data_IF_063679806120
#
_entry.id   IF_063679806120
#
_cell.length_a   1.000
_cell.length_b   1.000
_cell.length_c   1.000
_cell.angle_alpha   90.00
_cell.angle_beta   90.00
_cell.angle_gamma   90.00
#
_symmetry.space_group_name_H-M   'P 1'
#
loop_
_entity.id
_entity.type
_entity.pdbx_description
1 polymer ?
#
# COMPACT_ATOMS: atom_id res chain seq x y z
N UNK A 1 4.91 -100.29 -24.69
CA UNK A 1 3.50 -100.27 -24.62
C UNK A 1 3.43 -98.95 -24.51
N UNK A 2 2.20 -98.68 -25.37
CA UNK A 2 1.14 -97.50 -25.33
C UNK A 2 1.85 -95.79 -25.14
N UNK A 3 1.65 -95.19 -26.37
CA UNK A 3 0.17 -94.31 -26.70
C UNK A 3 0.56 -92.89 -25.78
N UNK A 4 0.27 -92.03 -26.46
CA UNK A 4 -0.52 -91.05 -27.19
C UNK A 4 -0.10 -89.47 -27.39
N UNK A 5 -0.47 -89.10 -28.58
CA UNK A 5 -1.08 -87.64 -28.66
C UNK A 5 -0.46 -86.29 -28.15
N UNK A 6 -0.60 -85.28 -28.75
CA UNK A 6 -0.66 -84.31 -30.14
C UNK A 6 -0.97 -82.59 -29.91
N UNK A 7 -0.80 -82.03 -30.82
CA UNK A 7 -0.47 -80.45 -30.60
C UNK A 7 0.42 -79.58 -29.96
N UNK A 8 0.60 -77.99 -30.31
CA UNK A 8 0.21 -77.40 -31.35
C UNK A 8 0.69 -75.92 -30.90
N UNK A 9 1.81 -75.14 -31.45
CA UNK A 9 1.63 -74.21 -31.63
C UNK A 9 0.91 -72.78 -30.40
N UNK A 10 1.59 -72.20 -29.77
CA UNK A 10 1.48 -70.36 -29.79
C UNK A 10 2.60 -69.71 -29.39
N UNK A 11 3.45 -68.48 -30.93
CA UNK A 11 4.07 -67.78 -30.13
C UNK A 11 2.93 -66.43 -29.43
N UNK A 12 3.61 -66.25 -28.03
CA UNK A 12 2.98 -64.84 -27.35
C UNK A 12 4.11 -63.68 -27.13
N UNK A 13 3.72 -62.44 -28.34
CA UNK A 13 4.19 -61.24 -28.36
C UNK A 13 3.91 -60.76 -26.90
N UNK A 14 5.30 -60.50 -26.00
CA UNK A 14 4.89 -59.67 -24.92
C UNK A 14 5.23 -58.22 -25.77
N UNK A 15 3.97 -57.66 -25.43
CA UNK A 15 3.58 -56.06 -25.73
C UNK A 15 3.96 -55.72 -24.51
N UNK A 16 5.26 -54.93 -23.85
CA UNK A 16 5.55 -54.06 -22.49
C UNK A 16 4.46 -52.98 -23.08
N UNK A 17 3.34 -52.85 -21.98
CA UNK A 17 2.64 -51.51 -21.63
C UNK A 17 3.49 -50.71 -20.99
N UNK A 18 4.29 -49.60 -22.19
CA UNK A 18 4.68 -48.09 -21.50
C UNK A 18 3.40 -47.50 -21.19
N UNK A 19 3.40 -47.44 -19.76
CA UNK A 19 2.70 -46.46 -18.95
C UNK A 19 3.40 -45.21 -18.54
N UNK A 20 2.95 -44.32 -20.04
CA UNK A 20 3.42 -42.66 -19.29
C UNK A 20 2.99 -42.34 -18.62
N UNK A 21 3.39 -42.09 -17.41
CA UNK A 21 3.10 -41.19 -15.99
C UNK A 21 3.69 -39.68 -16.69
N UNK A 22 2.51 -39.35 -17.09
CA UNK A 22 2.38 -37.49 -17.36
C UNK A 22 2.53 -36.93 -15.82
N UNK A 23 3.94 -36.94 -15.26
CA UNK A 23 4.14 -35.89 -14.40
C UNK A 23 4.20 -34.55 -14.67
N UNK A 24 2.60 -34.42 -14.28
CA UNK A 24 2.10 -32.82 -14.11
C UNK A 24 3.71 -32.03 -13.86
N UNK A 25 4.07 -31.19 -15.04
CA UNK A 25 5.34 -30.72 -14.23
C UNK A 25 4.86 -29.56 -13.71
N UNK A 26 5.40 -29.89 -12.54
CA UNK A 26 5.53 -28.45 -11.01
C UNK A 26 5.88 -27.34 -11.57
N UNK A 27 5.43 -26.28 -11.45
CA UNK A 27 5.83 -25.17 -12.25
C UNK A 27 7.47 -24.83 -12.22
N UNK A 28 8.75 -24.47 -12.99
CA UNK A 28 9.44 -24.12 -12.65
C UNK A 28 10.24 -23.31 -11.21
N UNK A 29 10.91 -23.23 -10.31
CA UNK A 29 11.11 -22.91 -9.28
C UNK A 29 11.47 -21.28 -9.36
N UNK A 30 12.20 -20.90 -10.75
CA UNK A 30 12.31 -19.35 -10.23
C UNK A 30 10.77 -18.96 -11.20
N UNK A 31 9.89 -19.40 -11.81
CA UNK A 31 8.94 -18.63 -11.99
C UNK A 31 8.29 -18.74 -10.69
N UNK A 32 8.33 -19.44 -9.80
CA UNK A 32 7.73 -19.45 -8.21
C UNK A 32 8.43 -18.56 -7.34
N UNK A 33 9.52 -18.21 -7.72
CA UNK A 33 10.05 -17.47 -6.78
C UNK A 33 10.09 -16.14 -7.63
N UNK A 34 9.71 -15.31 -8.78
CA UNK A 34 9.29 -14.25 -9.16
C UNK A 34 7.73 -14.49 -9.36
N UNK A 35 7.26 -15.02 -9.07
CA UNK A 35 5.49 -14.99 -8.77
C UNK A 35 5.43 -14.36 -7.45
N UNK A 36 5.93 -14.91 -6.59
CA UNK A 36 5.97 -14.88 -4.73
C UNK A 36 6.20 -13.40 -4.77
N UNK A 37 7.75 -12.91 -5.37
CA UNK A 37 7.92 -11.38 -5.65
C UNK A 37 6.87 -10.51 -5.90
N UNK A 38 6.63 -10.92 -7.08
CA UNK A 38 5.65 -9.79 -7.32
C UNK A 38 4.08 -9.95 -7.05
N UNK A 39 3.94 -11.11 -5.78
CA UNK A 39 2.61 -11.27 -5.15
C UNK A 39 2.89 -10.29 -3.63
N UNK A 40 4.87 -9.89 -3.47
CA UNK A 40 4.79 -9.02 -2.42
C UNK A 40 4.80 -7.82 -3.35
N UNK A 41 5.31 -7.67 -3.86
CA UNK A 41 5.62 -6.41 -4.92
C UNK A 41 3.99 -5.96 -4.93
N UNK A 42 2.98 -6.37 -5.24
CA UNK A 42 1.45 -6.32 -5.18
C UNK A 42 1.03 -6.40 -4.01
N UNK A 43 1.42 -6.12 -3.25
CA UNK A 43 0.93 -6.24 -1.64
C UNK A 43 -0.23 -7.14 -1.30
N UNK A 44 -0.51 -8.09 -2.21
CA UNK A 44 -1.34 -9.41 -2.46
C UNK A 44 -1.67 -9.94 -0.50
N UNK A 45 -0.84 -9.73 0.02
CA UNK A 45 -0.79 -10.72 1.06
C UNK A 45 -1.30 -9.60 2.46
N UNK A 46 -1.16 -8.12 2.38
CA UNK A 46 -1.56 -7.24 3.16
C UNK A 46 -3.11 -7.24 3.18
N UNK A 47 -3.70 -7.29 1.59
CA UNK A 47 -5.15 -6.94 1.51
C UNK A 47 -5.69 -8.15 1.75
N UNK A 48 -5.14 -9.28 1.28
CA UNK A 48 -5.93 -11.02 1.15
C UNK A 48 -5.76 -11.43 2.46
N UNK A 49 -5.66 -10.71 3.35
CA UNK A 49 -5.10 -11.48 4.78
C UNK A 49 -5.62 -11.10 6.05
N UNK A 50 -6.95 -11.49 6.56
CA UNK A 50 -7.59 -10.77 8.13
C UNK A 50 -6.66 -10.81 8.95
N UNK A 51 -6.71 -10.49 10.02
CA UNK A 51 -5.95 -10.01 11.14
C UNK A 51 -6.19 -11.55 11.81
N UNK A 52 -5.00 -12.36 11.68
CA UNK A 52 -4.62 -13.55 12.24
C UNK A 52 -5.16 -14.71 11.46
N UNK A 53 -5.78 -14.74 10.58
CA UNK A 53 -6.05 -15.22 9.53
C UNK A 53 -4.91 -16.01 8.73
N UNK A 54 -5.86 -17.29 8.05
CA UNK A 54 -4.50 -17.80 7.07
C UNK A 54 -4.12 -16.55 5.67
N UNK A 55 -2.73 -16.30 5.39
CA UNK A 55 -2.22 -15.88 4.20
C UNK A 55 -2.89 -16.23 3.40
N UNK A 56 -3.15 -15.21 2.34
CA UNK A 56 -4.14 -14.45 1.26
C UNK A 56 -5.28 -15.95 1.29
N UNK A 57 -6.16 -15.80 2.36
CA UNK A 57 -7.54 -16.28 2.86
C UNK A 57 -8.42 -15.58 2.50
N UNK A 58 -8.61 -14.07 2.45
CA UNK A 58 -9.30 -13.20 2.60
C UNK A 58 -9.41 -12.66 3.89
N UNK A 59 -11.04 -11.90 3.50
CA UNK A 59 -11.40 -11.67 5.28
C UNK A 59 -10.92 -10.61 5.67
N UNK A 60 -10.31 -9.39 5.03
CA UNK A 60 -10.07 -7.82 5.75
C UNK A 60 -10.99 -7.33 5.01
N UNK A 61 -11.36 -6.30 6.28
CA UNK A 61 -12.24 -5.35 5.22
C UNK A 61 -11.65 -4.13 5.23
N UNK A 62 -12.22 -3.36 4.39
CA UNK A 62 -11.83 -2.32 4.02
C UNK A 62 -13.44 -1.32 4.47
N UNK A 63 -12.97 -0.30 5.11
CA UNK A 63 -14.53 0.84 5.13
C UNK A 63 -14.79 1.83 4.33
N UNK A 64 -15.68 1.72 3.35
CA UNK A 64 -15.92 2.78 2.56
C UNK A 64 -17.46 3.67 3.38
N UNK A 65 -17.59 4.53 2.45
CA UNK A 65 -18.84 5.49 2.77
C UNK A 65 -20.19 5.08 2.25
N UNK A 66 -20.34 3.77 1.91
CA UNK A 66 -21.57 3.26 1.49
C UNK A 66 -21.41 1.33 2.53
N UNK A 67 -20.13 1.18 3.00
CA UNK A 67 -20.10 -0.22 3.88
C UNK A 67 -19.31 -0.49 3.86
N UNK A 68 -18.42 -1.82 4.26
CA UNK A 68 -17.17 -2.08 4.40
C UNK A 68 -17.44 -3.36 2.69
N UNK A 69 -16.23 -3.48 2.23
CA UNK A 69 -15.75 -4.40 1.24
C UNK A 69 -14.78 -5.34 2.17
N UNK A 70 -15.04 -6.87 1.82
CA UNK A 70 -14.18 -7.63 2.49
C UNK A 70 -13.41 -8.42 1.07
N UNK A 71 -11.86 -8.24 1.60
CA UNK A 71 -10.99 -9.12 0.57
C UNK A 71 -11.06 -10.67 0.17
N UNK A 72 -11.46 -10.97 -1.15
CA UNK A 72 -11.56 -12.47 -1.46
C UNK A 72 -10.48 -13.44 -1.12
N UNK A 73 -10.80 -14.54 -0.75
CA UNK A 73 -9.93 -15.92 -0.74
C UNK A 73 -9.01 -15.68 -2.22
N UNK A 74 -7.71 -15.95 -1.89
CA UNK A 74 -7.03 -16.25 -3.08
C UNK A 74 -6.29 -17.32 -3.55
N UNK A 75 -6.39 -17.99 -2.47
CA UNK A 75 -5.54 -19.37 -1.91
C UNK A 75 -6.40 -20.35 -3.57
N UNK A 76 -4.86 -21.24 -3.99
CA UNK A 76 -6.04 -22.13 -4.79
C UNK A 76 -7.08 -23.28 -4.08
N UNK A 77 -7.47 -23.00 -3.09
CA UNK A 77 -8.97 -23.57 -2.89
C UNK A 77 -10.10 -23.87 -3.47
N UNK A 78 -10.19 -24.65 -4.03
CA UNK A 78 -11.34 -25.41 -5.49
C UNK A 78 -12.82 -24.81 -5.04
N UNK A 79 -12.90 -24.56 -3.75
CA UNK A 79 -14.22 -24.14 -3.16
C UNK A 79 -14.63 -22.78 -2.98
N UNK A 80 -13.96 -21.94 -2.33
CA UNK A 80 -13.80 -20.91 -1.70
C UNK A 80 -12.74 -19.73 -2.48
N UNK A 81 -11.72 -20.44 -2.71
CA UNK A 81 -10.49 -19.62 -3.17
C UNK A 81 -10.64 -19.67 -4.66
N UNK A 82 -9.51 -19.39 -5.69
CA UNK A 82 -9.30 -19.42 -6.93
C UNK A 82 -8.90 -21.10 -7.95
N UNK A 83 -9.16 -21.71 -6.99
CA UNK A 83 -8.59 -22.99 -7.39
C UNK A 83 -9.17 -23.60 -8.74
N UNK A 84 -10.34 -22.98 -9.07
CA UNK A 84 -11.01 -23.04 -10.34
C UNK A 84 -10.68 -22.21 -11.65
N UNK A 85 -10.17 -20.79 -10.89
CA UNK A 85 -9.49 -20.29 -12.33
C UNK A 85 -8.61 -20.83 -12.94
N UNK A 86 -8.84 -20.30 -14.31
CA UNK A 86 -7.42 -20.61 -15.15
C UNK A 86 -7.04 -18.97 -15.36
N UNK A 87 -5.35 -19.35 -16.14
CA UNK A 87 -4.96 -18.08 -15.94
C UNK A 87 -5.57 -17.11 -17.07
N UNK A 88 -6.45 -17.72 -17.92
CA UNK A 88 -7.05 -16.38 -18.26
C UNK A 88 -8.61 -15.46 -17.58
N UNK A 89 -8.74 -15.94 -16.56
CA UNK A 89 -9.95 -16.08 -15.52
C UNK A 89 -9.05 -15.16 -14.45
N UNK A 90 -7.96 -15.59 -14.09
CA UNK A 90 -7.21 -15.08 -12.94
C UNK A 90 -6.83 -13.65 -13.74
N UNK A 91 -6.48 -13.36 -14.57
CA UNK A 91 -5.76 -12.30 -15.71
C UNK A 91 -6.96 -10.71 -15.90
N UNK A 92 -8.06 -11.90 -16.29
CA UNK A 92 -9.41 -10.73 -15.97
C UNK A 92 -10.06 -10.36 -14.62
N UNK A 93 -9.33 -11.14 -13.49
CA UNK A 93 -9.93 -10.88 -12.95
C UNK A 93 -8.78 -9.83 -12.14
N UNK A 94 -7.72 -9.88 -12.02
CA UNK A 94 -5.95 -8.79 -11.69
C UNK A 94 -6.45 -8.00 -12.73
N UNK A 95 -6.13 -7.82 -13.89
CA UNK A 95 -6.07 -6.42 -14.76
C UNK A 95 -7.33 -5.91 -15.30
N UNK A 96 -8.38 -6.73 -15.77
CA UNK A 96 -9.69 -6.17 -15.96
C UNK A 96 -10.63 -5.80 -15.21
N UNK A 97 -10.65 -6.42 -14.00
CA UNK A 97 -11.15 -6.39 -12.73
C UNK A 97 -12.76 -7.20 -13.26
N UNK A 98 -12.43 -8.20 -13.62
CA UNK A 98 -13.92 -9.25 -13.82
C UNK A 98 -13.67 -10.64 -13.22
N UNK A 99 -14.81 -10.68 -12.57
CA UNK A 99 -14.84 -12.26 -11.65
C UNK A 99 -14.65 -13.22 -12.80
N UNK A 100 -14.53 -14.41 -12.60
CA UNK A 100 -14.90 -15.58 -13.02
C UNK A 100 -16.05 -15.72 -13.69
N UNK A 101 -17.62 -15.04 -12.41
CA UNK A 101 -18.60 -14.76 -12.99
C UNK A 101 -18.92 -14.22 -13.84
N UNK A 102 -18.40 -13.67 -14.68
CA UNK A 102 -18.17 -12.38 -15.41
C UNK A 102 -18.78 -10.80 -14.57
N UNK A 103 -18.98 -10.60 -13.28
CA UNK A 103 -19.68 -9.65 -12.47
C UNK A 103 -18.29 -8.81 -12.02
N UNK A 104 -18.43 -7.17 -12.58
CA UNK A 104 -17.32 -6.89 -11.79
C UNK A 104 -16.41 -6.66 -10.63
N UNK A 105 -15.30 -6.37 -10.36
CA UNK A 105 -15.03 -6.62 -9.33
C UNK A 105 -15.49 -4.43 -8.64
N UNK A 106 -15.23 -4.54 -6.95
CA UNK A 106 -15.28 -3.23 -6.47
C UNK A 106 -14.11 -2.67 -6.88
N UNK A 107 -13.87 -1.18 -6.99
CA UNK A 107 -12.44 -0.46 -7.80
C UNK A 107 -11.86 -0.84 -6.51
N UNK A 108 -11.70 -1.23 -4.79
CA UNK A 108 -11.06 -1.33 -3.76
C UNK A 108 -9.89 -2.32 -4.35
N UNK A 109 -9.79 -3.29 -5.24
CA UNK A 109 -9.05 -4.13 -5.77
C UNK A 109 -8.91 -2.90 -6.96
N UNK A 110 -6.94 -2.57 -6.91
CA UNK A 110 -6.61 -1.90 -7.50
C UNK A 110 -6.07 -2.46 -9.41
N UNK A 111 -7.52 -2.81 -9.66
CA UNK A 111 -7.09 -3.02 -11.18
C UNK A 111 -6.82 -2.30 -12.20
N UNK A 112 -6.77 -0.81 -12.16
CA UNK A 112 -6.80 0.04 -13.02
C UNK A 112 -5.23 0.05 -13.29
N UNK A 113 -4.55 0.06 -11.84
CA UNK A 113 -3.08 0.44 -12.04
C UNK A 113 -2.54 -1.45 -12.62
N UNK A 114 -3.15 -2.02 -11.74
CA UNK A 114 -2.87 -3.61 -12.42
C UNK A 114 -2.91 -3.74 -14.31
N UNK A 115 -3.50 -2.98 -15.08
CA UNK A 115 -3.97 -3.04 -16.19
C UNK A 115 -2.96 -2.99 -17.10
N UNK A 116 -1.04 -2.36 -16.37
CA UNK A 116 -0.11 -2.21 -16.76
C UNK A 116 0.90 -3.73 -16.98
N UNK A 117 0.28 -4.26 -15.88
CA UNK A 117 1.55 -5.64 -15.46
C UNK A 117 1.78 -6.53 -16.83
N UNK A 118 2.26 -7.03 -17.18
CA UNK A 118 2.74 -7.90 -18.53
C UNK A 118 2.18 -8.93 -18.36
N UNK A 119 1.90 -10.11 -19.19
CA UNK A 119 1.34 -11.02 -19.38
C UNK A 119 2.16 -12.03 -18.62
N UNK A 120 3.89 -12.25 -18.63
CA UNK A 120 4.58 -12.64 -18.05
C UNK A 120 4.51 -12.51 -16.74
N UNK A 121 4.73 -11.73 -15.92
CA UNK A 121 4.25 -11.16 -14.71
C UNK A 121 2.99 -11.72 -14.04
N UNK A 122 2.03 -11.90 -14.83
CA UNK A 122 0.40 -12.25 -14.93
C UNK A 122 0.66 -14.00 -14.53
N UNK A 123 1.45 -14.71 -15.48
CA UNK A 123 1.50 -16.09 -15.50
C UNK A 123 2.32 -16.42 -14.24
N UNK A 124 3.37 -15.95 -13.86
CA UNK A 124 4.27 -15.55 -12.80
C UNK A 124 3.38 -15.25 -11.55
N UNK A 125 2.61 -14.80 -11.60
CA UNK A 125 1.74 -14.52 -10.27
C UNK A 125 0.82 -15.99 -10.35
N UNK A 126 0.07 -16.48 -10.89
CA UNK A 126 -0.48 -17.25 -11.48
C UNK A 126 -0.26 -18.70 -10.91
N UNK A 127 1.30 -18.74 -11.34
CA UNK A 127 1.86 -20.27 -11.11
C UNK A 127 1.98 -20.40 -9.84
N UNK A 128 2.70 -18.79 -8.77
CA UNK A 128 3.03 -18.83 -7.76
C UNK A 128 1.65 -19.14 -6.39
N UNK A 129 0.01 -18.88 -6.91
CA UNK A 129 -0.70 -18.82 -6.43
C UNK A 129 -1.14 -20.05 -6.45
N UNK A 130 -0.94 -20.86 -7.37
CA UNK A 130 -1.55 -22.11 -7.76
C UNK A 130 -1.01 -23.35 -7.66
N UNK A 131 0.55 -23.70 -7.64
CA UNK A 131 1.29 -24.43 -7.00
C UNK A 131 2.41 -23.80 -6.14
N UNK A 132 2.28 -22.66 -5.29
CA UNK A 132 3.39 -22.86 -4.47
C UNK A 132 2.63 -22.17 -2.96
N UNK A 133 1.34 -21.55 -2.99
CA UNK A 133 0.42 -21.05 -1.31
C UNK A 133 -0.33 -22.03 -1.62
N UNK A 134 -0.13 -22.67 -0.06
CA UNK A 134 -1.21 -23.19 0.62
C UNK A 134 -2.48 -23.08 0.28
N UNK A 135 -3.80 -24.35 0.13
CA UNK A 135 -5.08 -24.03 0.13
C UNK A 135 -5.32 -23.65 1.10
N UNK A 136 -6.83 -22.46 1.69
CA UNK A 136 -7.45 -22.31 2.65
C UNK A 136 -8.86 -22.73 2.19
N UNK A 137 -9.24 -23.63 2.63
CA UNK A 137 -10.86 -23.41 3.01
C UNK A 137 -11.83 -22.28 4.00
N UNK A 138 -10.97 -20.89 3.99
CA UNK A 138 -11.91 -20.43 4.41
C UNK A 138 -12.70 -19.24 3.39
N UNK A 139 -14.20 -19.64 3.99
CA UNK A 139 -15.29 -18.95 2.90
C UNK A 139 -15.20 -17.40 2.55
N UNK A 140 -15.60 -17.08 1.58
CA UNK A 140 -15.49 -15.54 1.60
C UNK A 140 -16.53 -14.60 2.33
N UNK A 141 -16.45 -13.45 2.56
CA UNK A 141 -17.67 -12.23 3.48
C UNK A 141 -18.27 -12.07 2.32
N UNK A 142 -19.38 -11.78 2.45
CA UNK A 142 -20.15 -10.66 1.67
C UNK A 142 -19.99 -9.16 2.09
N UNK A 143 -19.98 -8.39 1.16
CA UNK A 143 -19.67 -6.80 1.46
C UNK A 143 -20.78 -6.60 2.31
N UNK A 144 -20.75 -5.59 3.84
CA UNK A 144 -21.76 -4.91 4.30
C UNK A 144 -21.84 -3.87 3.40
N UNK A 145 -22.43 -3.30 2.45
CA UNK A 145 -23.50 -2.31 1.62
C UNK A 145 -24.85 -3.07 1.09
N UNK A 146 -25.74 -2.21 2.18
CA UNK A 146 -27.12 -2.34 1.55
C UNK A 146 -27.41 -2.13 0.37
N UNK A 147 -28.64 -3.25 0.15
CA UNK A 147 -29.48 -2.97 -1.43
C UNK A 147 -29.99 -1.55 -1.04
N UNK A 148 -30.19 -0.59 -2.57
CA UNK A 148 -29.87 -1.06 -3.85
C UNK A 148 -27.95 -0.94 -4.44
N UNK A 149 -27.11 -0.42 -3.29
CA UNK A 149 -25.72 -0.14 -3.39
C UNK A 149 -24.73 -0.99 -3.51
N UNK A 150 -25.20 -2.35 -3.41
CA UNK A 150 -24.77 -3.46 -3.52
C UNK A 150 -25.02 -4.14 -4.40
N UNK A 151 -26.00 -3.66 -5.73
CA UNK A 151 -26.06 -4.09 -7.23
C UNK A 151 -24.72 -4.16 -7.87
N UNK A 152 -24.32 -4.97 -8.49
CA UNK A 152 -22.87 -5.44 -9.48
C UNK A 152 -22.75 -4.52 -10.83
N UNK A 153 -23.93 -4.39 -11.50
CA UNK A 153 -24.21 -3.88 -12.90
C UNK A 153 -23.69 -2.46 -12.67
N UNK A 154 -23.92 -1.48 -11.57
CA UNK A 154 -23.60 -0.24 -11.55
C UNK A 154 -22.06 0.14 -11.92
N UNK A 155 -21.30 -0.92 -11.24
CA UNK A 155 -19.39 -1.55 -11.10
C UNK A 155 -19.32 -1.75 -12.92
N UNK A 156 -20.26 -2.06 -13.35
CA UNK A 156 -19.65 -2.64 -14.68
C UNK A 156 -19.45 -1.00 -15.38
N UNK A 157 -20.59 -0.26 -15.32
CA UNK A 157 -20.06 1.14 -15.81
C UNK A 157 -19.46 1.70 -15.84
N UNK A 158 -19.18 2.00 -14.07
CA UNK A 158 -18.04 2.69 -13.74
C UNK A 158 -16.45 1.99 -14.04
N UNK A 159 -16.07 0.56 -14.22
CA UNK A 159 -15.40 -0.03 -15.29
C UNK A 159 -14.89 0.41 -16.32
N UNK A 160 -15.99 0.49 -17.39
CA UNK A 160 -15.89 0.95 -18.88
C UNK A 160 -15.73 2.47 -18.66
N UNK A 161 -16.47 3.20 -17.91
CA UNK A 161 -15.50 4.81 -17.86
C UNK A 161 -14.13 5.10 -17.37
N UNK A 162 -13.76 4.17 -16.11
CA UNK A 162 -13.10 4.52 -15.71
C UNK A 162 -11.39 3.88 -15.96
N UNK A 163 -11.54 2.31 -15.74
CA UNK A 163 -10.63 1.46 -16.26
C UNK A 163 -9.93 2.04 -17.56
N UNK A 164 -8.51 1.99 -17.30
CA UNK A 164 -7.86 2.13 -18.90
C UNK A 164 -8.45 0.42 -19.21
N UNK A 165 -7.86 0.61 -20.60
CA UNK A 165 -7.50 -1.02 -21.29
C UNK A 165 -6.27 -1.48 -20.96
N UNK A 166 -6.27 -2.43 -20.84
CA UNK A 166 -5.30 -3.50 -20.51
C UNK A 166 -3.78 -3.17 -21.54
N UNK A 167 -2.85 -2.84 -21.31
CA UNK A 167 -1.40 -2.50 -22.28
C UNK A 167 -0.43 -2.62 -21.30
N UNK A 168 0.77 -3.72 -22.09
CA UNK A 168 2.05 -3.51 -21.45
C UNK A 168 2.50 -2.01 -21.51
N UNK A 169 2.73 -1.68 -20.73
CA UNK A 169 3.09 -0.16 -20.94
C UNK A 169 4.97 -0.21 -21.24
N UNK A 170 5.06 -0.01 -22.63
CA UNK A 170 6.55 0.55 -22.28
C UNK A 170 6.90 1.85 -21.37
N UNK A 171 7.82 1.69 -20.69
CA UNK A 171 8.21 3.11 -19.81
C UNK A 171 8.53 3.82 -21.12
N UNK A 172 7.96 5.15 -20.83
CA UNK A 172 8.11 6.44 -21.46
C UNK A 172 9.78 6.97 -21.51
N UNK A 173 10.43 6.37 -20.35
CA UNK A 173 11.92 6.73 -20.15
C UNK A 173 12.69 6.16 -20.77
N UNK A 174 14.04 6.68 -21.41
CA UNK A 174 15.08 5.90 -22.14
C UNK A 174 15.92 5.49 -21.17
N UNK A 175 15.96 5.96 -19.69
CA UNK A 175 16.50 5.51 -18.40
C UNK A 175 15.67 3.75 -18.01
N UNK A 176 16.46 2.90 -17.93
CA UNK A 176 16.01 1.73 -17.62
C UNK A 176 15.56 1.45 -16.39
N UNK A 177 16.55 2.61 -15.27
CA UNK A 177 16.03 2.29 -13.69
C UNK A 177 14.64 3.27 -13.55
N UNK A 178 14.56 4.37 -14.31
CA UNK A 178 13.25 5.35 -14.29
C UNK A 178 12.15 4.25 -14.83
N UNK A 179 12.78 3.70 -15.74
CA UNK A 179 11.49 2.85 -16.46
C UNK A 179 10.88 1.70 -15.36
N UNK A 180 11.65 0.96 -14.66
CA UNK A 180 11.68 -0.22 -14.01
C UNK A 180 10.38 0.11 -12.59
N UNK A 181 11.05 1.79 -12.30
CA UNK A 181 10.20 2.34 -11.16
C UNK A 181 9.13 2.70 -11.60
N UNK A 182 9.34 3.34 -12.67
CA UNK A 182 7.30 3.17 -13.94
C UNK A 182 6.25 2.30 -13.48
N UNK A 183 7.01 1.05 -13.97
CA UNK A 183 6.62 0.18 -13.41
C UNK A 183 6.18 -0.49 -12.58
N UNK A 184 6.91 -0.16 -11.39
CA UNK A 184 6.62 -0.72 -10.55
C UNK A 184 5.35 0.38 -9.45
N UNK A 185 5.76 1.17 -9.64
CA UNK A 185 4.90 2.86 -8.68
C UNK A 185 3.12 2.60 -9.51
N UNK A 186 3.32 2.71 -11.27
CA UNK A 186 1.64 2.60 -11.83
C UNK A 186 1.24 1.00 -11.60
N UNK A 187 2.16 0.34 -11.54
CA UNK A 187 2.01 -1.06 -11.67
C UNK A 187 1.08 -1.83 -10.25
N UNK A 188 2.14 -2.79 -10.07
CA UNK A 188 1.41 -3.76 -8.99
C UNK A 188 1.57 -2.96 -7.87
N UNK A 189 2.87 -2.16 -7.55
CA UNK A 189 3.18 -1.29 -6.65
C UNK A 189 2.08 0.06 -6.01
N UNK A 190 1.04 0.19 -7.00
CA UNK A 190 -0.50 1.05 -7.52
C UNK A 190 -0.42 2.09 -6.28
N UNK A 191 0.65 2.91 -5.74
CA UNK A 191 0.90 3.88 -5.37
C UNK A 191 -0.10 5.00 -5.20
N UNK A 192 -0.63 5.42 -6.64
CA UNK A 192 -1.48 6.24 -7.17
C UNK A 192 -2.75 5.68 -6.53
N UNK A 193 -3.67 4.48 -6.33
CA UNK A 193 -4.58 4.51 -5.38
C UNK A 193 -4.45 4.75 -3.61
N UNK A 194 -3.48 5.07 -3.15
CA UNK A 194 -3.46 6.24 -1.95
C UNK A 194 -2.98 7.68 -2.50
N UNK A 195 -2.34 7.31 -3.27
CA UNK A 195 -1.47 9.21 -3.13
C UNK A 195 -1.66 9.96 -4.75
N UNK A 196 -2.95 9.43 -4.91
CA UNK A 196 -3.59 10.62 -6.31
C UNK A 196 -5.13 10.86 -5.58
N UNK A 197 -5.43 12.20 -6.08
CA UNK A 197 -6.53 12.94 -5.66
C UNK A 197 -7.83 11.44 -6.53
N UNK A 198 -9.01 12.00 -5.98
CA UNK A 198 -10.23 11.20 -5.99
C UNK A 198 -11.09 12.09 -7.11
N UNK A 199 -11.51 11.41 -7.80
CA UNK A 199 -12.61 12.11 -8.90
C UNK A 199 -14.04 12.11 -7.88
N UNK A 200 -15.18 12.46 -8.91
CA UNK A 200 -16.24 11.91 -8.36
C UNK A 200 -17.06 10.57 -8.58
N UNK A 201 -16.33 9.92 -9.08
CA UNK A 201 -16.92 8.30 -9.19
C UNK A 201 -15.63 7.74 -7.80
N UNK A 202 -14.89 8.23 -7.14
CA UNK A 202 -14.00 7.90 -6.43
C UNK A 202 -12.83 6.97 -7.12
N UNK A 203 -12.58 7.49 -8.67
CA UNK A 203 -11.14 6.94 -9.20
C UNK A 203 -10.25 8.24 -9.19
N UNK A 204 -8.89 7.61 -9.19
CA UNK A 204 -7.83 7.69 -9.40
C UNK A 204 -8.26 9.08 -10.69
N UNK A 205 -7.64 10.24 -10.87
CA UNK A 205 -7.81 11.22 -11.35
C UNK A 205 -7.04 11.09 -12.33
N UNK A 206 -5.79 10.58 -12.40
CA UNK A 206 -4.93 9.82 -13.07
C UNK A 206 -4.30 8.25 -12.52
N UNK A 207 -3.45 8.04 -13.40
CA UNK A 207 -3.17 6.71 -13.55
C UNK A 207 -1.57 6.45 -13.80
N UNK A 208 -0.83 7.56 -14.33
CA UNK A 208 0.27 7.95 -15.07
C UNK A 208 1.05 9.03 -14.38
N UNK A 209 1.99 9.70 -14.79
CA UNK A 209 2.65 11.03 -14.96
C UNK A 209 2.10 11.68 -16.11
N UNK A 210 0.94 12.77 -15.34
CA UNK A 210 0.32 13.45 -16.54
C UNK A 210 0.85 15.17 -16.21
N UNK A 211 0.47 16.19 -17.16
CA UNK A 211 0.91 17.71 -17.36
C UNK A 211 -0.21 18.20 -16.42
N UNK A 212 -0.94 18.11 -15.29
CA UNK A 212 -1.27 18.95 -14.76
C UNK A 212 -1.08 18.42 -13.52
N UNK A 213 -0.08 17.39 -13.45
CA UNK A 213 0.43 17.20 -12.24
C UNK A 213 -0.21 16.78 -11.17
N UNK A 214 -1.42 15.65 -11.33
CA UNK A 214 -2.50 15.38 -10.51
C UNK A 214 -1.71 13.72 -10.18
N UNK A 215 -1.02 12.82 -10.77
CA UNK A 215 -0.77 11.71 -10.31
C UNK A 215 0.19 11.73 -9.33
N UNK A 216 -0.06 11.07 -8.46
CA UNK A 216 1.05 11.40 -6.62
C UNK A 216 0.84 12.38 -6.31
N UNK A 217 0.04 13.29 -6.21
CA UNK A 217 -0.31 14.87 -5.68
C UNK A 217 -0.14 14.75 -4.52
N UNK A 218 -1.16 13.87 -3.96
CA UNK A 218 -1.78 13.82 -2.47
C UNK A 218 -2.54 13.21 -2.65
N UNK A 219 -3.57 12.04 -1.58
CA UNK A 219 -4.48 11.53 -1.43
C UNK A 219 -5.67 12.13 -0.70
N UNK A 220 -7.19 11.69 -0.71
CA UNK A 220 -8.20 12.19 -0.23
C UNK A 220 -7.58 11.37 1.36
N UNK A 221 -8.70 11.62 2.95
CA UNK A 221 -8.16 11.01 3.75
C UNK A 221 -9.18 9.73 3.47
N UNK A 222 -8.32 8.58 4.32
CA UNK A 222 -8.71 7.49 4.06
C UNK A 222 -8.84 6.64 5.54
N UNK A 223 -9.92 6.38 6.40
CA UNK A 223 -9.60 6.06 7.38
C UNK A 223 -8.61 6.32 8.54
N UNK A 224 -8.79 7.43 8.14
CA UNK A 224 -8.34 8.83 9.75
C UNK A 224 -7.10 9.08 8.88
N UNK A 225 -6.24 8.30 8.00
CA UNK A 225 -5.05 8.87 7.28
C UNK A 225 -5.07 9.51 5.72
N UNK A 226 -3.83 10.52 5.64
CA UNK A 226 -3.88 10.98 4.53
C UNK A 226 -2.55 10.69 3.81
N UNK A 227 -2.67 10.13 2.25
CA UNK A 227 -1.59 9.50 2.29
C UNK A 227 -0.87 11.03 1.30
N UNK A 228 0.33 10.95 1.75
CA UNK A 228 1.62 13.00 1.67
C UNK A 228 0.99 13.04 -0.29
N UNK A 229 2.08 13.67 -0.88
CA UNK A 229 2.28 14.09 -1.92
C UNK A 229 3.56 13.19 -1.76
N UNK A 230 4.02 12.90 -3.29
CA UNK A 230 5.10 12.02 -3.23
C UNK A 230 6.01 12.59 -4.83
N UNK A 231 5.02 13.99 -5.02
CA UNK A 231 6.08 14.68 -6.02
C UNK A 231 7.39 15.43 -5.95
N UNK A 232 7.98 16.24 -6.43
CA UNK A 232 9.24 16.80 -6.32
C UNK A 232 8.71 18.19 -5.51
N UNK A 233 7.24 18.38 -4.95
CA UNK A 233 7.53 19.48 -4.14
C UNK A 233 8.24 19.54 -2.91
N UNK A 234 9.08 20.93 -2.60
CA UNK A 234 9.64 20.51 -1.43
C UNK A 234 9.20 20.56 -0.08
N UNK A 235 8.29 21.28 -0.01
CA UNK A 235 7.21 21.41 1.25
C UNK A 235 6.49 20.05 1.98
N UNK A 236 5.71 19.63 0.94
CA UNK A 236 4.70 18.73 1.42
C UNK A 236 4.90 17.25 0.86
N UNK A 237 6.02 17.59 -0.27
CA UNK A 237 6.25 16.49 -1.29
C UNK A 237 7.62 15.70 -0.81
N UNK A 238 8.71 15.00 -1.73
CA UNK A 238 9.51 14.41 -2.00
C UNK A 238 10.52 15.61 -1.81
N UNK A 239 10.90 16.48 -2.50
CA UNK A 239 11.36 17.56 -3.15
C UNK A 239 12.99 17.61 -2.29
N UNK A 240 12.73 17.47 -0.50
CA UNK A 240 13.88 17.72 -0.23
C UNK A 240 14.24 16.40 0.31
N UNK A 241 13.90 15.20 -0.08
CA UNK A 241 14.53 13.62 0.32
C UNK A 241 15.13 13.59 -0.87
N UNK A 242 16.20 12.91 -0.44
CA UNK A 242 17.10 12.10 -1.36
C UNK A 242 16.96 10.70 -2.14
N UNK A 243 17.19 10.08 -2.93
CA UNK A 243 16.84 8.70 -3.73
C UNK A 243 17.34 7.44 -2.75
N UNK A 244 18.22 7.85 -1.80
CA UNK A 244 18.27 6.68 -1.10
C UNK A 244 17.49 6.71 0.70
N UNK A 245 17.24 7.93 0.74
CA UNK A 245 16.37 7.78 1.95
C UNK A 245 14.89 7.41 1.59
N UNK A 246 14.25 7.73 -0.08
CA UNK A 246 13.25 7.24 -0.36
C UNK A 246 13.26 5.30 -0.06
N UNK A 247 14.86 5.08 -0.68
CA UNK A 247 14.78 3.86 -0.83
C UNK A 247 14.78 3.19 1.06
N UNK A 248 15.53 3.87 1.90
CA UNK A 248 15.35 3.40 2.98
C UNK A 248 14.17 3.64 3.65
N UNK A 249 13.55 4.64 3.40
CA UNK A 249 12.40 4.38 3.77
C UNK A 249 11.17 3.06 3.85
N UNK A 250 11.28 2.89 2.44
CA UNK A 250 10.52 1.73 1.76
C UNK A 250 10.78 0.56 2.10
N UNK A 251 12.15 0.29 2.50
CA UNK A 251 12.93 -0.78 2.97
C UNK A 251 12.86 -1.32 4.63
N UNK A 252 12.53 0.35 5.88
CA UNK A 252 13.17 0.11 7.25
C UNK A 252 11.21 0.70 7.56
N UNK A 253 10.78 1.48 7.24
CA UNK A 253 9.56 2.45 7.28
C UNK A 253 10.26 3.63 7.98
N UNK A 254 11.17 4.37 8.14
CA UNK A 254 11.58 4.76 8.91
C UNK A 254 13.30 5.69 8.26
N UNK A 255 12.98 6.61 8.12
CA UNK A 255 14.62 7.48 8.10
C UNK A 255 14.66 8.79 9.30
N UNK A 256 15.93 9.00 9.15
CA UNK A 256 16.33 10.37 10.18
C UNK A 256 14.94 11.74 10.36
N UNK A 257 14.10 11.43 9.02
CA UNK A 257 13.06 13.01 9.41
C UNK A 257 11.64 12.48 9.73
N UNK A 258 11.60 10.88 9.09
CA UNK A 258 10.35 10.54 9.27
C UNK A 258 10.24 9.02 10.02
N UNK A 259 8.65 8.94 10.22
CA UNK A 259 8.48 7.38 10.39
C UNK A 259 7.01 7.17 9.70
N UNK A 260 6.74 5.97 9.11
CA UNK A 260 5.44 5.17 8.33
C UNK A 260 4.66 5.20 9.49
N UNK A 261 3.31 5.01 8.93
CA UNK A 261 2.23 5.57 9.96
C UNK A 261 1.04 5.13 8.69
N UNK A 262 -0.57 4.61 9.65
CA UNK A 262 -1.80 4.88 8.40
C UNK A 262 -0.86 3.19 8.00
N UNK A 263 -2.36 2.96 6.85
CA UNK A 263 -2.20 2.17 6.27
C UNK A 263 -0.56 1.63 5.16
N UNK A 264 0.30 2.80 4.88
CA UNK A 264 1.81 2.74 4.18
C UNK A 264 2.46 1.62 5.53
N UNK A 265 2.04 1.83 6.85
CA UNK A 265 2.51 0.18 7.99
C UNK A 265 2.75 -0.55 7.09
N UNK A 266 1.40 -1.51 6.94
CA UNK A 266 1.03 -2.55 6.32
C UNK A 266 2.21 -2.85 4.82
N UNK A 267 1.71 -1.46 4.07
CA UNK A 267 2.49 -2.06 2.88
C UNK A 267 4.05 -2.28 3.03
N UNK A 268 5.11 -1.41 3.92
CA UNK A 268 6.28 -1.38 4.22
C UNK A 268 6.41 -3.06 4.78
N UNK A 269 5.67 -3.46 6.17
CA UNK A 269 5.55 -4.87 6.38
C UNK A 269 4.89 -5.79 5.81
N UNK A 270 4.47 -5.91 4.68
CA UNK A 270 4.41 -7.01 3.91
C UNK A 270 4.90 -6.96 2.47
N UNK A 271 5.01 -5.74 1.73
CA UNK A 271 5.66 -5.53 0.87
C UNK A 271 7.14 -4.83 0.47
N UNK A 272 7.13 -4.00 0.96
CA UNK A 272 8.26 -2.66 0.34
C UNK A 272 9.51 -3.68 0.70
N UNK A 273 9.55 -4.14 2.19
CA UNK A 273 10.79 -4.71 2.62
C UNK A 273 10.91 -5.83 2.11
N UNK A 274 10.41 -6.35 1.39
CA UNK A 274 11.03 -7.79 0.76
C UNK A 274 11.27 -7.29 -0.69
N UNK A 275 11.46 -5.95 -1.74
CA UNK A 275 11.89 -6.18 -2.83
C UNK A 275 13.67 -5.90 -2.41
N UNK A 276 14.07 -5.92 -3.47
CA UNK A 276 15.40 -5.88 -3.95
C UNK A 276 16.04 -4.59 -3.65
N UNK A 277 16.80 -4.04 -3.61
CA UNK A 277 17.50 -3.11 -3.02
C UNK A 277 18.07 -2.36 -4.45
N UNK A 278 17.94 -2.78 -5.63
CA UNK A 278 17.29 -2.25 -6.72
C UNK A 278 16.56 -1.63 -7.22
N UNK A 279 15.51 -2.38 -6.86
CA UNK A 279 14.13 -1.72 -7.47
C UNK A 279 13.32 -1.04 -6.19
N UNK A 280 13.48 -0.87 -5.15
CA UNK A 280 13.86 0.20 -4.03
C UNK A 280 14.25 1.53 -4.92
N UNK A 281 15.80 1.74 -4.98
CA UNK A 281 16.02 2.65 -6.01
C UNK A 281 15.55 2.48 -7.70
N UNK A 282 15.06 2.06 -8.05
CA UNK A 282 14.39 2.65 -9.28
C UNK A 282 12.79 3.00 -8.81
N UNK A 283 12.15 2.47 -8.01
CA UNK A 283 11.55 3.52 -7.11
C UNK A 283 11.56 4.81 -7.01
N UNK A 284 12.44 5.04 -6.04
CA UNK A 284 12.75 6.32 -5.54
C UNK A 284 13.32 7.16 -6.96
N UNK A 285 14.03 6.52 -7.88
CA UNK A 285 14.24 7.36 -8.88
C UNK A 285 12.85 7.84 -9.29
N UNK A 286 12.02 7.15 -9.78
CA UNK A 286 10.57 7.12 -10.42
C UNK A 286 10.61 8.64 -9.87
N UNK A 287 9.64 8.08 -8.83
CA UNK A 287 9.49 9.05 -7.78
C UNK A 287 10.32 10.67 -7.95
N UNK A 288 11.56 10.86 -7.42
CA UNK A 288 12.03 12.12 -8.03
C UNK A 288 12.44 12.56 -9.34
N UNK A 289 11.83 12.08 -10.35
CA UNK A 289 11.95 11.97 -11.97
C UNK A 289 10.61 12.94 -12.40
N UNK A 290 9.12 12.78 -11.17
CA UNK A 290 8.32 13.62 -10.78
C UNK A 290 8.57 15.20 -10.71
N UNK A 291 8.00 16.22 -11.34
CA UNK A 291 7.93 17.33 -11.29
C UNK A 291 7.40 17.73 -10.35
N UNK A 292 7.46 18.95 -9.51
CA UNK A 292 6.44 19.46 -8.35
C UNK A 292 4.92 19.90 -8.92
N UNK A 293 3.94 19.43 -8.06
CA UNK A 293 2.61 19.44 -8.55
C UNK A 293 1.99 21.36 -8.39
N UNK A 294 2.73 21.63 -7.97
CA UNK A 294 2.13 23.21 -8.02
C UNK A 294 3.53 24.09 -7.42
N UNK A 295 3.13 25.47 -7.40
CA UNK A 295 4.25 26.49 -6.78
C UNK A 295 4.82 26.50 -5.33
N UNK A 296 6.36 26.16 -4.90
CA UNK A 296 6.93 25.92 -3.71
C UNK A 296 6.44 27.30 -3.02
N UNK A 297 5.62 26.58 -1.69
CA UNK A 297 5.40 27.97 -1.13
C UNK A 297 7.33 28.89 -0.70
N UNK A 298 7.30 30.24 -0.31
CA UNK A 298 8.50 30.52 0.48
C UNK A 298 9.02 29.75 1.63
N UNK A 299 10.24 29.83 1.56
CA UNK A 299 11.14 29.31 2.90
C UNK A 299 10.63 30.15 4.03
N UNK A 300 10.24 29.16 4.84
CA UNK A 300 9.69 30.20 6.44
C UNK A 300 11.33 31.00 6.62
N UNK A 301 11.12 32.18 7.37
CA UNK A 301 12.05 32.98 7.56
C UNK A 301 12.65 31.65 9.02
N UNK A 302 13.58 32.53 9.78
CA UNK A 302 14.19 31.80 11.13
C UNK A 302 13.34 31.63 11.96
N UNK A 303 13.12 30.64 12.63
CA UNK A 303 12.42 30.38 13.57
C UNK A 303 13.14 30.36 15.08
N UNK A 304 12.60 31.10 16.55
CA UNK A 304 13.10 30.80 17.34
C UNK A 304 12.59 29.87 18.35
N UNK A 305 11.98 29.21 17.51
CA UNK A 305 11.09 28.35 18.10
C UNK A 305 12.07 27.37 19.29
N UNK A 306 13.16 27.05 18.82
CA UNK A 306 14.27 25.87 19.71
C UNK A 306 14.81 26.33 20.89
N UNK A 307 15.22 27.63 20.65
CA UNK A 307 15.39 28.38 21.80
C UNK A 307 14.81 28.57 22.87
N UNK A 308 13.27 28.85 22.67
CA UNK A 308 12.46 29.29 23.77
C UNK A 308 11.89 28.02 24.09
N UNK A 309 11.69 27.36 23.49
CA UNK A 309 11.75 25.47 24.17
C UNK A 309 12.70 24.96 25.04
N UNK A 310 13.80 25.34 24.63
CA UNK A 310 15.14 25.24 25.25
C UNK A 310 15.31 26.02 26.72
N UNK A 311 14.66 27.39 26.78
CA UNK A 311 14.63 27.78 27.72
C UNK A 311 13.03 27.71 28.57
N UNK A 312 12.84 27.23 28.19
CA UNK A 312 10.62 26.77 28.93
C UNK A 312 10.36 28.00 28.79
N UNK A 313 10.31 28.79 27.83
CA UNK A 313 9.81 29.83 27.60
C UNK A 313 8.58 29.69 27.03
N UNK A 314 7.22 29.06 27.49
CA UNK A 314 6.69 28.37 26.83
C UNK A 314 4.96 29.42 27.07
N UNK A 315 5.09 30.55 26.68
CA UNK A 315 3.51 31.48 26.93
C UNK A 315 2.30 30.90 26.40
N UNK A 316 2.61 30.52 25.48
CA UNK A 316 1.23 29.60 23.98
C UNK A 316 1.10 28.27 24.75
N UNK A 317 -0.28 28.67 24.96
CA UNK A 317 -0.59 27.06 25.54
C UNK A 317 -0.76 25.43 24.55
N UNK A 318 -0.27 25.73 23.39
CA UNK A 318 0.49 24.38 22.18
C UNK A 318 1.71 24.43 22.92
N UNK A 319 2.84 25.67 22.90
CA UNK A 319 4.01 25.46 23.88
C UNK A 319 3.72 24.65 24.72
N UNK A 320 3.34 24.93 25.71
CA UNK A 320 3.22 24.27 27.38
C UNK A 320 2.49 22.50 27.06
N UNK A 321 1.70 22.93 26.44
CA UNK A 321 1.59 21.42 25.91
C UNK A 321 2.51 20.57 25.23
N UNK A 322 2.93 20.95 24.24
CA UNK A 322 3.96 19.98 23.95
C UNK A 322 5.60 19.74 24.69
N UNK A 323 6.05 20.91 25.37
CA UNK A 323 6.73 20.92 26.45
C UNK A 323 6.62 19.30 27.49
N UNK A 324 4.71 19.54 27.80
CA UNK A 324 4.08 18.34 29.29
C UNK A 324 4.69 17.16 28.77
N UNK A 325 4.33 17.25 27.23
CA UNK A 325 3.83 15.50 26.73
C UNK A 325 4.48 15.02 25.56
N UNK A 326 4.86 16.26 24.77
CA UNK A 326 6.11 15.37 23.69
C UNK A 326 7.46 15.74 23.47
N UNK A 327 8.26 16.77 24.35
CA UNK A 327 9.62 17.00 24.28
C UNK A 327 10.65 16.01 24.65
N UNK A 328 9.81 15.40 25.68
CA UNK A 328 11.26 14.54 25.94
C UNK A 328 11.15 13.35 25.20
N UNK A 329 10.61 13.08 23.79
CA UNK A 329 10.77 12.38 22.33
C UNK A 329 10.75 13.18 21.29
N UNK A 330 10.60 14.07 21.41
CA UNK A 330 10.38 15.10 19.80
C UNK A 330 11.94 16.40 20.47
N UNK A 331 12.23 16.64 21.35
CA UNK A 331 13.09 17.40 21.96
C UNK A 331 12.52 18.89 21.65
N UNK A 332 13.11 20.15 22.14
CA UNK A 332 13.09 21.65 21.90
C UNK A 332 13.39 21.78 20.73
N UNK A 333 14.32 21.37 19.91
CA UNK A 333 14.61 21.36 18.55
C UNK A 333 13.73 20.68 17.38
N UNK A 334 12.98 20.16 17.94
CA UNK A 334 11.68 19.65 16.85
C UNK A 334 12.50 18.24 15.97
N UNK A 335 13.41 17.86 16.18
CA UNK A 335 14.25 16.94 15.44
C UNK A 335 14.10 15.24 15.97
N UNK A 336 13.59 15.74 16.97
CA UNK A 336 13.54 14.07 17.57
C UNK A 336 15.16 12.94 17.16
N UNK A 337 15.02 12.31 17.52
CA UNK A 337 16.18 11.17 17.35
C UNK A 337 15.91 10.18 16.28
N UNK A 338 16.74 10.61 15.28
CA UNK A 338 16.94 9.30 14.00
C UNK A 338 16.74 8.10 14.11
N UNK A 339 15.41 7.55 13.08
CA UNK A 339 15.44 6.23 13.20
C UNK A 339 14.60 5.85 14.22
N UNK A 340 14.33 6.94 15.35
CA UNK A 340 13.11 6.42 16.50
C UNK A 340 12.04 6.88 16.52
N UNK A 341 12.49 8.19 16.92
CA UNK A 341 11.28 9.60 16.95
C UNK A 341 11.21 10.53 16.17
N UNK A 342 10.67 10.51 14.95
CA UNK A 342 10.32 11.66 13.68
C UNK A 342 10.89 13.15 13.69
N UNK A 343 11.31 13.25 13.48
CA UNK A 343 11.73 14.73 13.25
C UNK A 343 10.00 15.94 12.92
N UNK A 344 9.92 16.95 13.40
CA UNK A 344 8.87 17.46 13.46
C UNK A 344 8.98 18.68 13.03
N UNK A 345 10.22 19.16 13.09
CA UNK A 345 10.89 20.44 12.41
C UNK A 345 10.92 19.72 10.94
N UNK A 346 10.47 20.84 10.04
CA UNK A 346 11.06 20.58 8.14
C UNK A 346 10.34 19.40 7.75
N UNK A 347 9.58 18.62 8.47
CA UNK A 347 8.76 17.11 8.53
C UNK A 347 7.80 17.39 6.92
N UNK A 348 7.23 16.90 6.26
CA UNK A 348 6.70 16.95 5.27
C UNK A 348 5.34 16.56 5.63
N UNK A 349 4.92 15.59 6.37
CA UNK A 349 3.97 15.41 7.05
C UNK A 349 3.37 16.33 7.65
N UNK A 350 4.23 17.55 8.56
CA UNK A 350 3.87 18.47 9.28
C UNK A 350 3.12 19.41 8.80
N UNK A 351 4.02 19.84 7.19
CA UNK A 351 3.92 20.73 6.34
C UNK A 351 2.55 20.43 5.29
N UNK A 352 1.98 19.63 5.55
CA UNK A 352 1.18 19.17 4.36
C UNK A 352 0.40 19.82 5.05
N UNK A 353 -1.03 20.13 3.61
CA UNK A 353 -2.24 20.83 4.10
C UNK A 353 -3.02 20.59 5.02
N UNK A 354 -3.81 18.92 4.59
CA UNK A 354 -4.03 18.36 5.77
C UNK A 354 -4.19 17.93 7.20
N UNK A 355 -4.48 18.07 8.15
CA UNK A 355 -3.68 18.00 9.52
C UNK A 355 -4.28 16.84 10.05
N UNK A 356 -5.33 16.20 9.35
CA UNK A 356 -5.77 15.16 10.09
C UNK A 356 -4.93 13.99 10.19
N UNK A 357 -3.55 13.27 9.43
CA UNK A 357 -3.03 12.24 10.30
C UNK A 357 -2.22 13.00 11.36
N UNK A 358 -2.18 14.07 11.29
CA UNK A 358 -1.46 14.51 12.59
C UNK A 358 -2.00 14.82 13.81
N UNK A 359 -3.18 14.82 13.28
CA UNK A 359 -4.37 14.78 14.19
C UNK A 359 -4.55 13.84 15.24
N UNK A 360 -4.74 12.35 14.45
CA UNK A 360 -4.94 11.23 14.59
C UNK A 360 -3.98 10.25 15.47
N UNK A 361 -2.36 10.88 14.82
CA UNK A 361 -1.25 10.28 15.51
C UNK A 361 -1.29 10.80 17.31
N UNK A 362 -1.46 12.23 16.80
CA UNK A 362 -1.22 12.55 18.51
C UNK A 362 -2.98 11.84 19.52
N UNK A 363 -3.76 11.51 18.80
CA UNK A 363 -5.39 11.18 19.43
C UNK A 363 -4.93 9.81 19.58
N UNK A 364 -4.88 8.73 18.82
CA UNK A 364 -4.34 7.22 19.10
C UNK A 364 -2.82 6.68 19.28
N UNK A 365 -2.25 7.56 18.82
CA UNK A 365 -0.62 6.97 19.18
C UNK A 365 -0.53 6.68 17.75
N UNK A 366 0.67 6.43 17.87
CA UNK A 366 1.32 5.66 16.87
C UNK A 366 2.15 4.18 16.91
N UNK A 367 2.18 3.42 15.96
CA UNK A 367 3.07 2.06 16.18
C UNK A 367 4.01 1.81 14.99
N UNK A 368 5.30 2.27 15.31
CA UNK A 368 6.55 2.10 14.57
C UNK A 368 7.07 0.29 14.64
N UNK A 369 6.51 -0.35 13.36
CA UNK A 369 6.23 -2.08 13.54
C UNK A 369 8.09 -2.27 13.59
N UNK A 370 8.56 -3.01 14.09
CA UNK A 370 9.87 -3.34 13.73
C UNK A 370 9.80 -4.36 11.94
N UNK A 371 10.93 -4.81 11.93
CA UNK A 371 10.90 -5.62 10.38
C UNK A 371 12.21 -5.96 10.33
N UNK A 372 12.54 -7.34 9.16
CA UNK A 372 13.45 -7.51 8.70
C UNK A 372 15.30 -6.39 8.77
N UNK A 373 15.35 -5.17 8.49
CA UNK A 373 15.80 -4.50 8.02
C UNK A 373 15.89 -3.39 9.99
N UNK A 374 15.19 -3.06 9.98
CA UNK A 374 14.43 -2.50 11.13
C UNK A 374 14.19 -3.20 12.58
N UNK A 375 14.77 -4.07 13.65
CA UNK A 375 14.15 -5.16 14.22
C UNK A 375 12.88 -4.44 15.23
N UNK A 376 13.59 -3.39 15.61
CA UNK A 376 13.01 -2.38 16.76
C UNK A 376 11.95 -2.23 16.54
N UNK A 377 10.89 -2.51 17.51
CA UNK A 377 9.33 -1.52 17.67
C UNK A 377 9.50 -0.70 18.52
N UNK A 378 8.43 0.58 18.20
CA UNK A 378 8.48 2.17 19.03
C UNK A 378 7.09 2.23 19.02
N UNK A 379 6.66 3.21 19.88
CA UNK A 379 5.42 3.19 20.34
C UNK A 379 5.03 4.73 20.27
N UNK A 380 4.40 5.56 19.87
CA UNK A 380 4.35 6.87 20.63
C UNK A 380 2.69 6.57 21.40
N UNK A 381 2.44 7.33 22.59
CA UNK A 381 1.20 6.88 23.13
C UNK A 381 0.26 7.81 22.33
N UNK A 382 -0.95 7.48 22.43
CA UNK A 382 -2.38 8.21 22.29
C UNK A 382 -2.60 9.57 23.26
N UNK A 383 -3.13 10.45 23.24
CA UNK A 383 -3.30 11.38 23.87
C UNK A 383 -4.73 11.78 24.18
N UNK A 384 -5.93 11.03 22.97
CA UNK A 384 -7.17 11.24 22.91
C UNK A 384 -7.91 11.68 25.20
N UNK A 385 -7.16 10.31 25.70
CA UNK A 385 -7.41 10.24 26.94
C UNK A 385 -7.16 11.29 28.09
N UNK A 386 -6.27 12.12 27.81
CA UNK A 386 -5.30 13.04 28.32
C UNK A 386 -6.11 14.77 28.40
N UNK A 387 -5.80 14.60 27.02
CA UNK A 387 -5.51 15.96 26.16
C UNK A 387 -7.27 16.55 25.46
N UNK A 388 -7.51 17.77 25.56
CA UNK A 388 -9.03 18.52 25.22
C UNK A 388 -9.00 18.32 24.11
N UNK A 389 -10.31 18.31 23.04
CA UNK A 389 -9.77 19.12 21.61
C UNK A 389 -9.27 20.19 21.83
N UNK A 390 -9.65 21.44 22.43
CA UNK A 390 -8.70 22.21 22.48
C UNK A 390 -7.18 22.35 22.26
N UNK A 391 -6.76 21.43 23.57
CA UNK A 391 -5.36 21.26 23.93
C UNK A 391 -4.61 20.44 22.51
N UNK A 392 -5.07 19.40 22.08
CA UNK A 392 -5.26 18.91 21.20
C UNK A 392 -4.49 20.20 19.19
N UNK A 393 -5.80 20.41 19.59
CA UNK A 393 -5.83 21.87 18.68
C UNK A 393 -4.67 22.40 18.49
N UNK A 394 -4.13 23.28 19.70
CA UNK A 394 -3.20 24.01 20.03
C UNK A 394 -1.98 23.42 20.14
N UNK A 395 -1.67 22.45 20.86
CA UNK A 395 -0.32 21.50 20.05
C UNK A 395 0.18 21.18 18.68
N UNK A 396 -1.20 20.45 17.82
CA UNK A 396 -0.79 20.59 16.75
C UNK A 396 -0.57 21.86 15.74
N UNK A 397 -1.35 23.00 16.16
CA UNK A 397 -0.73 24.22 15.55
C UNK A 397 0.18 24.50 16.20
N UNK A 398 0.79 24.61 17.34
CA UNK A 398 2.26 24.71 17.35
C UNK A 398 3.45 24.05 17.09
N UNK A 399 2.77 22.75 17.12
CA UNK A 399 3.95 21.49 15.81
C UNK A 399 4.06 21.91 14.68
N UNK A 400 3.05 22.25 14.05
CA UNK A 400 2.29 22.78 12.23
C UNK A 400 3.51 24.13 12.22
N UNK A 401 3.67 24.87 13.13
CA UNK A 401 4.27 26.47 12.95
C UNK A 401 5.22 26.99 13.52
N UNK A 402 5.89 25.71 14.46
CA UNK A 402 6.85 25.71 15.03
C UNK A 402 8.37 25.64 14.35
N UNK A 403 9.44 25.38 14.71
CA UNK A 403 10.79 25.33 13.71
C UNK A 403 11.30 25.38 12.82
N UNK A 404 10.25 26.80 11.90
CA UNK A 404 9.86 26.98 10.42
C UNK A 404 9.39 26.27 9.71
N UNK A 405 8.22 25.74 10.51
CA UNK A 405 7.01 24.50 9.48
C UNK A 405 6.13 25.87 9.22
N UNK A 406 5.56 25.58 7.93
CA UNK A 406 4.33 26.24 7.18
C UNK A 406 2.99 25.62 7.40
N UNK A 407 2.80 24.67 8.48
CA UNK A 407 1.63 24.21 8.51
C UNK A 407 0.57 24.93 8.52
N UNK A 408 -1.04 24.86 8.06
CA UNK A 408 -1.84 26.02 8.65
C UNK A 408 -2.33 25.22 10.47
N UNK A 409 -3.18 26.40 10.86
CA UNK A 409 -3.60 26.11 12.18
C UNK A 409 -4.54 25.23 12.32
N UNK A 410 -4.91 24.21 13.46
CA UNK A 410 -5.96 23.50 13.74
C UNK A 410 -6.85 23.90 14.49
N UNK A 411 -7.92 23.57 14.28
CA UNK A 411 -9.45 24.42 15.07
C UNK A 411 -9.69 22.78 16.01
N UNK A 412 -10.40 23.18 17.40
CA UNK A 412 -10.88 22.78 18.20
C UNK A 412 -11.84 21.34 17.57
N UNK A 413 -12.70 22.27 16.26
CA UNK A 413 -14.20 21.42 15.19
C UNK A 413 -13.38 20.35 14.88
N UNK A 414 -12.08 20.67 14.09
CA UNK A 414 -11.29 20.03 13.65
C UNK A 414 -10.74 17.75 13.95
N UNK A 415 -10.61 18.78 15.35
CA UNK A 415 -10.31 17.40 16.76
C UNK A 415 -11.41 16.69 16.82
N UNK A 416 -12.56 17.76 17.34
CA UNK A 416 -13.92 16.62 17.62
C UNK A 416 -14.06 15.81 16.26
N UNK A 417 -14.22 16.40 14.98
CA UNK A 417 -14.50 15.18 13.75
C UNK A 417 -13.74 14.02 14.17
N UNK A 418 -12.20 14.10 14.05
CA UNK A 418 -11.75 13.35 14.16
C UNK A 418 -12.13 12.21 15.32
N UNK A 419 -12.43 12.62 16.64
CA UNK A 419 -12.20 11.39 17.36
C UNK A 419 -14.13 10.85 17.35
N UNK A 420 -14.76 11.47 17.02
CA UNK A 420 -16.23 10.43 16.12
C UNK A 420 -16.02 9.80 15.05
N UNK A 421 -14.75 9.73 14.41
CA UNK A 421 -14.58 8.76 13.33
C UNK A 421 -13.67 7.44 13.64
N UNK A 422 -13.26 7.81 15.20
CA UNK A 422 -12.79 6.73 15.59
C UNK A 422 -13.47 5.39 16.28
N UNK A 423 -14.66 5.66 16.03
CA UNK A 423 -16.08 4.57 16.86
C UNK A 423 -17.05 3.71 15.70
#
# INVERSE_FOLDING_TARGET
>A
MMRLNNFLKCSALCLGSISLHAMAASADPQTLQRGEYLARAGDCVACHTAKGGEPYAGGLGLETPIGAVYATNITPDPVHGIGEYTLADFDKAVRHGIRRDGASLYPAMPYPSYAKVSDQDIADLYAYFMNAVKPAATPNRDADIAWPLSMRWPLTIWRWTFAPAVASTVPASSDAQVARGQYLVEGLGHCGSCHTPRGIGMQETALSADAKGEFLSGGAPLEGWVAKNLRGDIHDGLGAWGEAEIAQFLKTGRTDRTAVFGSMTDVVQHSMQYLTDEDRLAIARYLKSLPASGPSPAASGTSDTATLMASLDVQAVGARTYADNCMACHRSDGKGYAHVFPALAGNSVVNGKDATSLIHIVLAGGYLPGNQHAPTAFAMPGFAWRLSDQEVADVVTFIRTGWGNTGTPVSAAEVQDQRSTDH
#
